data_IF_808443842712
#
_entry.id   IF_808443842712
#
_cell.length_a   1.000
_cell.length_b   1.000
_cell.length_c   1.000
_cell.angle_alpha   90.00
_cell.angle_beta   90.00
_cell.angle_gamma   90.00
#
_symmetry.space_group_name_H-M   'P 1'
#
loop_
_entity.id
_entity.type
_entity.pdbx_description
1 polymer ?
#
# COMPACT_ATOMS: atom_id res chain seq x y z
N UNK A 1 31.27 8.53 9.10
CA UNK A 1 30.77 8.37 7.91
C UNK A 1 30.52 10.27 7.61
N UNK A 2 31.36 10.49 6.25
CA UNK A 2 31.03 11.64 5.84
C UNK A 2 29.94 12.30 5.41
N UNK A 3 29.64 13.56 6.32
CA UNK A 3 27.88 13.87 5.77
C UNK A 3 27.98 14.69 4.61
N UNK A 4 27.23 14.09 3.23
CA UNK A 4 26.68 13.84 2.28
C UNK A 4 25.99 15.33 2.02
N UNK A 5 26.58 16.38 1.87
CA UNK A 5 26.03 17.56 1.51
C UNK A 5 24.37 17.34 0.41
N UNK A 6 23.51 17.31 1.37
CA UNK A 6 22.04 17.49 0.75
C UNK A 6 21.97 18.85 -0.58
N UNK A 7 21.99 18.75 -1.51
CA UNK A 7 22.39 19.92 -2.63
C UNK A 7 20.67 20.79 -2.35
N UNK A 8 20.87 21.93 -2.32
CA UNK A 8 19.59 22.45 -2.34
C UNK A 8 18.43 22.19 -3.48
N UNK A 9 17.27 21.43 -3.22
CA UNK A 9 16.86 21.09 -4.89
C UNK A 9 15.66 22.01 -5.31
N UNK A 10 15.91 23.10 -6.40
CA UNK A 10 15.28 24.37 -6.47
C UNK A 10 13.50 24.09 -6.86
N UNK A 11 13.01 22.48 -7.29
CA UNK A 11 11.92 22.24 -7.28
C UNK A 11 11.34 22.35 -5.98
N UNK A 12 12.01 21.57 -4.91
CA UNK A 12 11.49 22.41 -3.30
C UNK A 12 11.90 23.78 -3.16
N UNK A 13 12.33 24.49 -3.14
CA UNK A 13 12.33 26.01 -3.34
C UNK A 13 11.18 26.70 -4.07
N UNK A 14 10.53 25.88 -4.82
CA UNK A 14 9.55 26.73 -5.91
C UNK A 14 8.47 25.95 -5.27
N UNK A 15 8.21 24.57 -4.99
CA UNK A 15 6.92 24.36 -4.23
C UNK A 15 7.14 25.06 -2.80
N UNK A 16 7.60 25.65 -2.59
CA UNK A 16 7.79 25.94 -0.31
C UNK A 16 7.11 27.77 -1.22
N UNK A 17 8.01 28.53 -2.08
CA UNK A 17 7.03 29.28 -2.46
C UNK A 17 5.45 29.74 -2.54
N UNK A 18 4.73 28.33 -3.02
CA UNK A 18 3.31 28.57 -3.31
C UNK A 18 2.21 28.48 -1.81
N UNK A 19 1.38 28.67 -1.60
CA UNK A 19 0.88 28.98 -0.33
C UNK A 19 0.38 27.75 0.40
N UNK A 20 0.31 27.58 1.63
CA UNK A 20 0.62 25.72 2.05
C UNK A 20 -0.55 25.14 1.72
N UNK A 21 -1.59 25.76 1.24
CA UNK A 21 -2.63 24.74 0.86
C UNK A 21 -1.94 23.98 -1.11
N UNK A 22 -1.50 25.05 -2.20
CA UNK A 22 -1.50 24.41 -2.52
C UNK A 22 0.02 23.95 -3.03
N UNK A 23 0.94 23.93 -2.50
CA UNK A 23 2.00 23.47 -1.71
C UNK A 23 1.72 21.49 -1.65
N UNK A 24 0.88 21.60 -0.49
CA UNK A 24 0.50 20.26 -0.11
C UNK A 24 -0.64 19.59 -1.42
N UNK A 25 -1.11 20.31 -2.00
CA UNK A 25 -1.58 19.58 -2.95
C UNK A 25 -0.60 18.88 -4.05
N UNK A 26 0.28 19.69 -4.17
CA UNK A 26 1.21 19.34 -5.06
C UNK A 26 1.91 18.29 -4.62
N UNK A 27 2.33 18.27 -4.05
CA UNK A 27 3.35 17.01 -3.19
C UNK A 27 1.96 15.54 -3.13
N UNK A 28 0.55 15.95 -2.69
CA UNK A 28 0.06 14.60 -2.58
C UNK A 28 -0.44 14.34 -3.87
N UNK A 29 -0.17 15.22 -5.36
CA UNK A 29 -0.72 14.99 -6.73
C UNK A 29 0.51 13.79 -7.38
N UNK A 30 1.76 14.53 -6.42
CA UNK A 30 3.17 13.99 -6.99
C UNK A 30 3.10 12.25 -6.32
N UNK A 31 2.59 12.28 -5.04
CA UNK A 31 2.61 10.99 -4.39
C UNK A 31 0.95 10.10 -4.60
N UNK A 32 0.37 10.15 -5.16
CA UNK A 32 -1.37 9.68 -4.97
C UNK A 32 -0.92 9.04 -6.58
N UNK A 33 -0.58 9.69 -7.61
CA UNK A 33 0.05 9.23 -8.89
C UNK A 33 1.15 8.29 -8.94
N UNK A 34 2.09 8.15 -7.89
CA UNK A 34 2.32 7.61 -7.58
C UNK A 34 1.86 6.07 -7.36
N UNK A 35 1.20 6.06 -6.60
CA UNK A 35 0.72 5.13 -5.49
C UNK A 35 -0.61 4.45 -6.72
N UNK A 36 -1.33 5.23 -7.72
CA UNK A 36 -2.40 4.69 -8.75
C UNK A 36 -1.16 3.72 -9.42
N UNK A 37 -0.02 4.10 -9.84
CA UNK A 37 0.24 2.98 -10.82
C UNK A 37 0.91 1.90 -9.66
N UNK A 38 1.66 1.98 -8.50
CA UNK A 38 1.94 0.19 -8.49
C UNK A 38 0.23 -0.40 -7.87
N UNK A 39 -0.51 0.66 -7.26
CA UNK A 39 -1.50 -0.56 -6.55
C UNK A 39 -2.69 -0.55 -7.92
N UNK A 40 -1.94 -1.10 -8.80
CA UNK A 40 -2.34 -2.01 -9.80
C UNK A 40 -1.78 -3.58 -9.52
N UNK A 41 -1.81 -3.62 -8.80
CA UNK A 41 -1.39 -4.69 -7.90
C UNK A 41 -2.94 -5.39 -7.75
N UNK A 42 -3.65 -4.88 -7.13
CA UNK A 42 -5.06 -5.03 -6.64
C UNK A 42 -5.96 -5.42 -8.34
N UNK A 43 -5.38 -5.03 -9.05
CA UNK A 43 -5.98 -5.40 -10.46
C UNK A 43 -5.90 -6.97 -10.63
N UNK A 44 -4.93 -7.78 -10.42
CA UNK A 44 -3.99 -8.81 -10.79
C UNK A 44 -5.37 -9.92 -10.94
N UNK A 45 -6.56 -10.00 -9.62
CA UNK A 45 -7.22 -10.85 -10.08
C UNK A 45 -8.38 -10.80 -11.10
N UNK A 46 -8.14 -9.80 -12.02
CA UNK A 46 -8.93 -9.11 -12.92
C UNK A 46 -8.16 -9.57 -14.38
N UNK A 47 -6.68 -9.85 -14.21
CA UNK A 47 -6.03 -10.00 -15.30
C UNK A 47 -5.06 -12.02 -15.13
N UNK A 48 -5.46 -12.29 -14.25
CA UNK A 48 -4.99 -13.76 -13.88
C UNK A 48 -5.94 -15.02 -14.72
N UNK A 49 -7.02 -14.64 -15.53
CA UNK A 49 -7.56 -15.79 -15.85
C UNK A 49 -7.24 -15.32 -17.55
N UNK A 50 -6.76 -14.60 -17.98
CA UNK A 50 -5.95 -13.53 -19.05
C UNK A 50 -4.42 -14.06 -19.61
N UNK A 51 -4.08 -14.10 -18.32
CA UNK A 51 -2.71 -14.33 -18.02
C UNK A 51 -2.40 -16.12 -18.35
N UNK A 52 -2.85 -16.69 -17.34
CA UNK A 52 -3.57 -18.04 -17.24
C UNK A 52 -3.67 -19.03 -18.57
N UNK A 53 -4.25 -18.08 -19.08
CA UNK A 53 -5.14 -18.78 -20.71
C UNK A 53 -3.55 -18.57 -21.62
N UNK A 54 -3.12 -17.19 -21.79
CA UNK A 54 -2.44 -17.30 -22.65
C UNK A 54 -0.95 -18.00 -22.46
N UNK A 55 -0.68 -18.24 -21.37
CA UNK A 55 0.79 -19.21 -20.59
C UNK A 55 0.03 -20.36 -21.00
N UNK A 56 -0.71 -21.16 -20.83
CA UNK A 56 -1.43 -22.56 -20.94
C UNK A 56 -1.84 -22.57 -22.56
N UNK A 57 -2.15 -21.76 -23.37
CA UNK A 57 -1.95 -21.69 -24.82
C UNK A 57 -0.65 -21.63 -25.04
N UNK A 58 0.32 -20.95 -25.22
CA UNK A 58 1.07 -20.37 -26.15
C UNK A 58 2.61 -20.30 -25.60
N UNK A 59 2.72 -20.86 -23.85
CA UNK A 59 4.27 -20.65 -23.49
C UNK A 59 4.52 -22.33 -22.43
N UNK A 60 3.39 -22.60 -21.58
CA UNK A 60 3.59 -24.09 -21.02
C UNK A 60 2.03 -24.26 -20.39
N UNK A 61 1.66 -25.41 -21.06
CA UNK A 61 0.60 -26.23 -21.04
C UNK A 61 0.67 -26.83 -19.37
N UNK A 62 1.48 -26.84 -18.98
CA UNK A 62 0.98 -27.28 -17.57
C UNK A 62 1.06 -25.77 -16.32
N UNK A 63 0.71 -24.52 -16.65
CA UNK A 63 0.71 -23.90 -15.57
C UNK A 63 -0.88 -23.64 -15.49
N UNK A 64 -1.46 -23.52 -14.38
CA UNK A 64 -2.61 -23.42 -14.15
C UNK A 64 -2.78 -22.15 -13.06
N UNK A 65 -4.08 -21.84 -12.93
CA UNK A 65 -4.56 -20.32 -12.01
C UNK A 65 -3.91 -20.55 -10.53
N UNK A 66 -3.89 -21.69 -10.05
CA UNK A 66 -3.06 -21.99 -8.43
C UNK A 66 -1.58 -21.26 -8.65
N UNK A 67 -1.12 -21.91 -9.53
CA UNK A 67 0.36 -21.66 -9.84
C UNK A 67 0.80 -19.75 -9.68
N UNK A 68 -0.41 -19.41 -10.32
CA UNK A 68 -0.31 -17.72 -10.32
C UNK A 68 -0.41 -17.03 -9.30
N UNK A 69 -1.04 -17.95 -8.38
CA UNK A 69 -1.55 -16.72 -7.02
C UNK A 69 -0.17 -16.69 -6.45
N UNK A 70 0.95 -17.51 -6.47
CA UNK A 70 2.17 -16.74 -5.70
C UNK A 70 2.69 -15.58 -6.41
N UNK A 71 2.28 -14.93 -7.61
CA UNK A 71 2.58 -14.08 -7.70
C UNK A 71 2.13 -12.78 -7.35
N UNK A 72 0.62 -12.46 -6.54
CA UNK A 72 0.17 -11.52 -6.19
C UNK A 72 1.27 -11.28 -4.52
N UNK A 73 1.62 -12.47 -4.04
CA UNK A 73 2.04 -12.73 -2.84
C UNK A 73 3.51 -11.83 -2.79
N UNK A 74 4.11 -12.17 -3.81
CA UNK A 74 5.62 -11.00 -3.74
C UNK A 74 4.80 -10.05 -4.62
N UNK A 75 4.05 -9.41 -5.19
CA UNK A 75 4.11 -8.12 -5.92
C UNK A 75 3.32 -7.19 -4.95
N UNK A 76 2.90 -8.13 -4.11
CA UNK A 76 2.13 -6.92 -2.94
C UNK A 76 2.95 -7.11 -1.32
N UNK A 77 3.59 -7.84 -1.27
CA UNK A 77 4.29 -8.18 0.07
C UNK A 77 5.95 -8.51 0.03
N UNK A 78 6.07 -8.19 -1.31
CA UNK A 78 7.86 -8.24 -1.23
C UNK A 78 8.42 -7.56 0.29
N UNK A 79 9.28 -8.84 0.61
CA UNK A 79 9.90 -8.75 2.26
C UNK A 79 10.93 -7.70 1.78
N UNK A 80 11.30 -6.82 2.92
CA UNK A 80 12.55 -5.55 2.81
C UNK A 80 12.52 -4.32 1.91
N UNK A 81 11.43 -4.51 0.96
CA UNK A 81 11.21 -3.68 0.00
C UNK A 81 10.44 -2.17 0.45
N UNK A 82 10.65 -2.28 1.42
CA UNK A 82 9.82 -0.80 1.61
C UNK A 82 11.29 -0.22 2.80
N UNK A 83 11.80 -1.31 3.53
CA UNK A 83 13.16 -1.09 4.20
C UNK A 83 14.52 -0.37 3.18
N UNK A 84 14.73 -1.22 2.35
CA UNK A 84 15.23 -0.54 1.12
C UNK A 84 15.09 0.56 0.70
N UNK A 85 13.92 1.26 0.75
CA UNK A 85 13.16 2.54 -0.16
C UNK A 85 13.05 3.48 1.27
N UNK A 86 13.20 3.27 2.67
CA UNK A 86 13.80 4.42 3.58
C UNK A 86 15.32 4.24 3.63
N UNK A 87 15.80 3.17 3.17
CA UNK A 87 17.65 3.06 3.34
C UNK A 87 17.96 4.10 2.40
N UNK A 88 17.46 3.95 1.06
CA UNK A 88 17.83 4.64 -0.01
C UNK A 88 17.79 6.29 0.15
N UNK A 89 16.04 5.96 0.44
CA UNK A 89 15.49 7.83 0.56
C UNK A 89 17.10 8.28 1.33
N UNK A 90 17.56 7.82 2.71
CA UNK A 90 18.08 8.62 3.28
C UNK A 90 19.62 8.59 2.91
N UNK A 91 20.14 7.81 2.06
CA UNK A 91 21.29 7.59 1.58
C UNK A 91 21.62 8.55 0.72
N UNK A 92 20.90 8.70 -0.65
CA UNK A 92 20.21 9.49 -1.78
C UNK A 92 19.88 11.01 -1.81
N UNK A 93 18.44 10.76 -1.56
CA UNK A 93 17.52 11.47 -1.67
C UNK A 93 15.99 10.70 -1.68
N UNK A 94 15.31 11.84 -1.15
CA UNK A 94 13.32 11.36 -1.82
C UNK A 94 13.48 11.18 -3.27
N UNK A 95 13.42 11.78 -4.03
CA UNK A 95 13.28 12.00 -5.55
C UNK A 95 14.26 10.67 -5.78
N UNK A 96 15.62 10.41 -5.29
CA UNK A 96 16.05 9.29 -5.92
C UNK A 96 15.61 7.70 -5.98
N UNK A 97 15.03 7.47 -4.64
CA UNK A 97 14.61 6.60 -4.63
C UNK A 97 12.94 6.49 -4.78
N UNK A 98 12.82 7.46 -5.17
CA UNK A 98 11.09 7.16 -6.10
C UNK A 98 11.51 7.09 -7.41
N UNK A 99 12.65 7.58 -8.05
CA UNK A 99 13.10 6.98 -8.91
C UNK A 99 12.88 5.84 -10.02
N UNK A 100 14.15 5.18 -8.43
CA UNK A 100 14.74 3.90 -8.34
C UNK A 100 13.63 2.92 -8.80
N UNK A 101 12.29 2.68 -7.52
CA UNK A 101 11.15 2.24 -7.09
C UNK A 101 10.57 2.15 -8.43
N UNK A 102 9.83 3.68 -9.03
CA UNK A 102 9.35 3.81 -10.26
C UNK A 102 10.09 3.19 -11.50
N UNK A 103 11.17 3.33 -11.56
CA UNK A 103 11.90 2.58 -12.79
C UNK A 103 11.72 1.10 -12.77
N UNK A 104 11.98 0.62 -11.52
CA UNK A 104 11.86 -1.11 -11.33
C UNK A 104 10.93 -1.33 -11.68
N UNK A 105 9.27 -0.66 -11.07
CA UNK A 105 7.72 -0.75 -11.51
C UNK A 105 7.71 -1.12 -13.03
N UNK A 106 8.05 0.20 -13.69
CA UNK A 106 8.32 0.55 -15.05
C UNK A 106 8.39 -0.32 -15.70
N UNK A 107 10.20 -0.82 -15.74
CA UNK A 107 10.64 -1.91 -16.21
C UNK A 107 10.48 -3.60 -16.17
N UNK A 108 9.95 -3.56 -14.56
CA UNK A 108 9.66 -4.81 -14.78
C UNK A 108 8.04 -5.24 -15.74
N UNK A 109 7.30 -4.10 -15.53
CA UNK A 109 5.93 -4.60 -16.16
C UNK A 109 6.13 -4.37 -17.53
N UNK A 110 7.14 -3.49 -18.46
CA UNK A 110 7.62 -3.99 -19.52
C UNK A 110 8.58 -5.45 -20.01
N UNK A 111 9.30 -5.51 -19.37
CA UNK A 111 9.96 -6.94 -19.50
C UNK A 111 9.12 -8.43 -19.20
N UNK A 112 7.72 -7.69 -18.66
CA UNK A 112 6.81 -8.83 -18.49
C UNK A 112 6.03 -9.14 -19.54
N UNK A 113 5.85 -8.21 -20.78
CA UNK A 113 5.27 -8.53 -21.74
C UNK A 113 6.50 -9.40 -22.63
N UNK A 114 7.50 -9.41 -22.37
CA UNK A 114 8.50 -10.05 -23.49
C UNK A 114 8.89 -11.59 -22.35
N UNK A 115 8.64 -11.57 -20.64
CA UNK A 115 8.56 -13.02 -19.97
C UNK A 115 7.05 -13.84 -20.17
N UNK A 116 6.21 -13.48 -20.24
CA UNK A 116 5.19 -14.29 -20.67
C UNK A 116 4.91 -15.10 -21.42
N UNK A 117 5.56 -14.48 -22.55
CA UNK A 117 6.03 -15.55 -23.94
C UNK A 117 7.10 -16.75 -23.73
N UNK A 118 7.97 -16.73 -22.98
CA UNK A 118 8.95 -17.65 -23.16
C UNK A 118 9.01 -18.63 -21.44
N UNK A 119 8.71 -18.41 -20.74
CA UNK A 119 8.51 -18.48 -19.55
C UNK A 119 7.32 -18.37 -18.40
N UNK A 120 6.90 -19.69 -17.64
CA UNK A 120 6.35 -18.88 -16.21
C UNK A 120 7.82 -18.54 -14.97
N UNK A 121 8.59 -18.86 -14.81
CA UNK A 121 9.65 -18.62 -13.95
C UNK A 121 10.49 -17.19 -14.29
N UNK A 122 10.65 -17.24 -15.78
CA UNK A 122 10.65 -15.52 -15.89
C UNK A 122 9.64 -14.54 -15.77
N UNK A 123 8.40 -14.91 -16.22
CA UNK A 123 7.34 -13.97 -15.68
C UNK A 123 6.79 -13.68 -14.18
N UNK A 124 6.99 -14.65 -13.39
CA UNK A 124 7.21 -14.45 -12.00
C UNK A 124 8.15 -13.17 -11.22
N UNK A 125 9.32 -13.84 -11.87
CA UNK A 125 10.75 -12.94 -11.52
C UNK A 125 10.40 -11.16 -11.75
N UNK A 126 10.03 -11.18 -13.11
CA UNK A 126 9.64 -10.00 -13.72
C UNK A 126 8.37 -8.94 -13.39
N UNK A 127 7.16 -9.93 -13.54
CA UNK A 127 5.96 -9.01 -12.62
C UNK A 127 5.57 -9.09 -11.23
N UNK A 128 5.91 -10.67 -10.45
CA UNK A 128 6.09 -10.60 -9.04
C UNK A 128 7.47 -9.69 -8.19
N UNK A 129 8.29 -10.32 -8.15
CA UNK A 129 9.93 -10.12 -7.57
C UNK A 129 9.72 -8.66 -7.68
N UNK A 130 10.23 -8.19 -9.02
CA UNK A 130 10.73 -7.07 -9.28
C UNK A 130 9.78 -5.82 -9.20
N UNK A 131 8.56 -6.17 -9.77
CA UNK A 131 7.31 -5.63 -9.36
C UNK A 131 7.55 -5.38 -7.50
N UNK A 132 7.11 -5.97 -7.21
CA UNK A 132 7.07 -6.13 -5.83
C UNK A 132 7.85 -5.41 -5.02
N UNK A 133 9.48 -5.39 -5.41
CA UNK A 133 10.47 -4.30 -5.10
C UNK A 133 10.52 -3.03 -5.58
N UNK A 134 10.52 -2.80 -6.34
CA UNK A 134 9.85 -1.54 -6.97
C UNK A 134 9.00 -0.89 -6.32
N UNK A 135 7.78 -1.39 -6.03
CA UNK A 135 6.49 -1.24 -5.47
C UNK A 135 7.00 -0.84 -4.04
N UNK A 136 7.18 -1.42 -3.21
CA UNK A 136 7.57 -1.11 -1.88
C UNK A 136 8.84 0.16 -1.67
N UNK A 137 9.77 0.08 -2.61
CA UNK A 137 10.57 1.34 -2.12
C UNK A 137 9.89 2.68 -2.82
N UNK A 138 8.94 2.96 -3.98
CA UNK A 138 8.20 3.73 -4.37
C UNK A 138 6.87 4.35 -3.18
N UNK A 139 6.72 2.87 -2.65
CA UNK A 139 5.36 3.21 -1.85
C UNK A 139 6.11 3.86 -0.69
N UNK A 140 6.55 3.70 0.17
CA UNK A 140 7.00 4.21 1.58
C UNK A 140 7.92 5.58 1.31
N UNK A 141 8.46 5.85 0.28
CA UNK A 141 9.13 6.90 -0.39
C UNK A 141 7.81 7.95 -0.83
N UNK A 142 6.96 8.06 -0.97
CA UNK A 142 5.92 9.20 -1.56
C UNK A 142 5.23 9.16 -0.61
N UNK A 143 5.02 8.09 0.58
CA UNK A 143 4.18 8.24 1.85
C UNK A 143 5.17 9.32 2.50
N UNK A 144 6.23 8.88 2.69
CA UNK A 144 7.25 9.56 4.14
C UNK A 144 7.34 10.75 3.44
N UNK A 145 7.81 11.28 2.29
CA UNK A 145 7.77 12.85 1.43
C UNK A 145 6.57 13.52 1.70
N UNK A 146 5.50 12.74 1.54
CA UNK A 146 4.10 13.80 1.91
C UNK A 146 3.64 14.12 3.32
N UNK A 147 4.31 12.99 4.03
CA UNK A 147 4.10 13.04 5.77
C UNK A 147 4.99 14.70 6.00
N UNK A 148 6.34 14.89 5.41
CA UNK A 148 7.19 15.48 5.94
C UNK A 148 6.65 16.79 5.53
N UNK A 149 5.45 17.05 4.53
CA UNK A 149 5.34 18.34 4.11
C UNK A 149 3.83 18.69 4.67
N UNK A 150 3.42 17.80 5.80
CA UNK A 150 2.31 18.25 7.20
C UNK A 150 2.44 17.03 8.03
N UNK A 151 3.38 17.54 8.93
CA UNK A 151 3.62 16.86 10.34
C UNK A 151 2.44 16.61 10.97
N UNK A 152 2.25 18.17 11.18
CA UNK A 152 0.63 18.17 11.88
C UNK A 152 -0.75 17.15 11.49
N UNK A 153 -0.58 16.70 10.38
CA UNK A 153 -1.87 16.11 9.50
C UNK A 153 -1.33 14.57 9.07
N UNK A 154 -1.02 14.04 9.57
CA UNK A 154 0.37 12.99 9.37
C UNK A 154 -1.18 11.56 9.29
N UNK A 155 -2.18 11.38 9.63
CA UNK A 155 -3.52 10.45 9.24
C UNK A 155 -4.40 10.82 7.95
N UNK A 156 -4.30 12.34 7.92
CA UNK A 156 -5.02 12.53 6.33
C UNK A 156 -4.63 12.69 5.80
N UNK A 157 -3.07 12.98 5.76
CA UNK A 157 -2.34 12.41 4.63
C UNK A 157 -1.57 11.15 4.27
N UNK A 158 -0.92 10.76 4.95
CA UNK A 158 -1.39 9.45 4.51
C UNK A 158 -2.37 8.33 3.87
N UNK A 159 -3.44 9.04 4.41
CA UNK A 159 -4.88 8.20 3.93
C UNK A 159 -5.04 8.60 2.77
N UNK A 160 -4.83 9.72 2.59
CA UNK A 160 -5.13 10.84 1.22
C UNK A 160 -3.57 9.68 -0.27
N UNK A 161 -2.98 9.29 0.48
CA UNK A 161 -1.91 8.62 -0.35
C UNK A 161 -2.05 7.34 -0.45
N UNK A 162 -2.72 6.73 0.41
CA UNK A 162 -2.72 5.75 0.67
C UNK A 162 -4.27 5.30 -0.40
N UNK A 163 -5.20 6.31 0.07
CA UNK A 163 -6.56 6.28 -1.19
C UNK A 163 -6.14 6.14 -2.79
N UNK A 164 -5.39 6.83 -3.39
CA UNK A 164 -4.46 6.41 -4.53
C UNK A 164 -4.08 5.10 -5.05
N UNK A 165 -3.57 4.50 -4.09
CA UNK A 165 -3.57 2.67 -4.60
C UNK A 165 -4.46 1.95 -4.25
N UNK A 166 -5.11 1.94 -3.36
CA UNK A 166 -6.82 1.36 -3.19
C UNK A 166 -8.00 2.44 -4.54
N UNK A 167 -7.40 3.28 -5.37
CA UNK A 167 -8.64 3.80 -6.15
C UNK A 167 -8.13 3.12 -7.84
N UNK A 168 -6.45 2.45 -7.26
CA UNK A 168 -6.02 2.04 -8.89
C UNK A 168 -7.21 0.88 -9.25
N UNK A 169 -7.21 -0.17 -8.31
CA UNK A 169 -8.00 -1.24 -9.28
C UNK A 169 -9.43 -0.57 -9.65
N UNK A 170 -10.02 0.30 -9.30
CA UNK A 170 -11.44 1.20 -10.37
C UNK A 170 -11.00 1.78 -11.53
N UNK A 171 -9.91 2.23 -11.51
CA UNK A 171 -9.35 2.87 -12.98
C UNK A 171 -8.79 1.67 -13.84
N UNK A 172 -7.76 0.72 -13.21
CA UNK A 172 -7.12 0.09 -14.21
C UNK A 172 -7.44 -1.16 -14.53
N UNK A 173 -8.67 -1.87 -13.95
CA UNK A 173 -9.07 -3.45 -14.28
C UNK A 173 -10.02 -2.97 -15.35
N UNK A 174 -10.49 -1.33 -15.65
CA UNK A 174 -11.41 -1.63 -16.86
C UNK A 174 -10.56 -1.29 -18.18
N UNK A 175 -9.60 -0.28 -17.59
CA UNK A 175 -8.99 -0.23 -19.09
C UNK A 175 -8.09 -1.17 -19.55
N UNK A 176 -7.22 -2.40 -18.50
CA UNK A 176 -6.84 -3.38 -18.93
C UNK A 176 -7.86 -4.49 -19.58
N UNK A 177 -8.91 -4.43 -19.43
CA UNK A 177 -10.36 -5.51 -19.49
C UNK A 177 -10.76 -4.93 -20.82
N UNK A 178 -10.64 -3.37 -21.39
CA UNK A 178 -10.93 -2.62 -22.94
C UNK A 178 -9.72 -3.29 -23.48
N UNK A 179 -8.84 -3.29 -22.93
CA UNK A 179 -7.27 -3.31 -23.99
C UNK A 179 -7.41 -4.81 -24.79
N UNK A 180 -7.42 -5.69 -23.38
CA UNK A 180 -7.54 -7.23 -24.08
C UNK A 180 -8.52 -7.92 -24.59
N UNK A 181 -10.05 -7.54 -23.80
CA UNK A 181 -11.10 -8.21 -23.88
C UNK A 181 -11.84 -7.28 -24.32
N UNK A 182 -11.88 -6.28 -25.48
CA UNK A 182 -13.16 -5.28 -25.81
C UNK A 182 -14.56 -5.57 -26.80
N UNK A 183 -14.50 -6.89 -26.75
CA UNK A 183 -15.12 -7.55 -27.37
C UNK A 183 -16.54 -7.95 -26.35
N UNK A 184 -15.89 -8.22 -25.18
CA UNK A 184 -16.64 -8.53 -24.14
C UNK A 184 -16.52 -10.34 -24.16
N UNK A 185 -15.51 -11.31 -24.82
CA UNK A 185 -16.09 -12.59 -24.77
C UNK A 185 -16.31 -12.99 -23.18
N UNK A 186 -17.28 -14.34 -23.59
CA UNK A 186 -16.65 -15.31 -22.41
C UNK A 186 -15.75 -16.07 -22.26
N UNK A 187 -15.46 -16.06 -20.41
CA UNK A 187 -14.56 -17.22 -20.43
C UNK A 187 -15.31 -18.93 -20.43
N UNK A 188 -14.52 -19.92 -20.38
CA UNK A 188 -15.31 -21.48 -20.22
C UNK A 188 -15.64 -21.39 -19.31
N UNK A 189 -16.75 -22.19 -18.57
CA UNK A 189 -16.53 -22.92 -17.10
C UNK A 189 -15.40 -23.06 -16.27
N UNK A 190 -14.62 -23.71 -16.77
CA UNK A 190 -13.17 -23.34 -15.93
C UNK A 190 -12.40 -22.20 -16.09
N UNK A 191 -12.75 -21.22 -15.99
CA UNK A 191 -12.32 -19.79 -16.09
C UNK A 191 -11.02 -19.18 -17.24
N UNK A 192 -11.11 -20.21 -17.88
CA UNK A 192 -9.76 -19.85 -19.14
C UNK A 192 -10.69 -19.34 -20.82
N UNK A 193 -9.75 -18.47 -21.21
CA UNK A 193 -10.59 -18.00 -22.27
C UNK A 193 -9.61 -18.63 -23.60
N UNK A 194 -10.01 -19.38 -24.99
CA UNK A 194 -9.38 -19.61 -25.69
C UNK A 194 -9.41 -18.82 -26.88
N UNK A 195 -9.84 -17.88 -27.01
CA UNK A 195 -10.37 -17.11 -28.04
C UNK A 195 -8.83 -16.11 -28.48
N UNK A 196 -8.26 -16.88 -29.75
CA UNK A 196 -6.80 -16.45 -30.25
C UNK A 196 -6.52 -14.89 -30.33
N UNK A 197 -7.33 -14.57 -30.90
CA UNK A 197 -7.52 -12.45 -30.67
C UNK A 197 -7.56 -12.02 -29.96
N UNK A 198 -8.29 -12.75 -28.84
CA UNK A 198 -7.99 -12.08 -27.08
C UNK A 198 -6.37 -12.19 -26.89
N UNK A 199 -6.47 -13.47 -26.78
CA UNK A 199 -4.75 -14.10 -26.46
C UNK A 199 -3.62 -13.00 -26.49
N UNK A 200 -3.47 -12.85 -27.73
CA UNK A 200 -2.17 -12.36 -28.61
C UNK A 200 -2.18 -11.13 -28.05
N UNK A 201 -3.09 -10.47 -27.97
CA UNK A 201 -3.34 -8.89 -26.96
C UNK A 201 -2.72 -9.15 -25.45
N UNK A 202 -2.27 -10.24 -24.78
CA UNK A 202 -2.07 -10.19 -23.85
C UNK A 202 -0.41 -9.68 -23.37
N UNK A 203 0.23 -9.91 -23.95
CA UNK A 203 1.57 -9.62 -24.11
C UNK A 203 1.37 -7.99 -24.67
N UNK A 204 1.03 -7.26 -25.59
CA UNK A 204 0.72 -5.82 -25.76
C UNK A 204 0.23 -5.70 -24.67
N UNK A 205 -0.60 -5.81 -23.81
CA UNK A 205 -1.49 -5.09 -22.71
C UNK A 205 0.05 -4.63 -21.57
N UNK A 206 0.81 -5.37 -20.96
CA UNK A 206 1.74 -5.01 -20.47
C UNK A 206 3.16 -3.89 -21.34
N UNK A 207 3.06 -3.61 -22.10
CA UNK A 207 3.85 -2.62 -22.94
C UNK A 207 2.91 -1.43 -23.01
N UNK A 208 2.09 -1.53 -23.06
CA UNK A 208 0.73 -0.23 -23.04
C UNK A 208 1.04 0.25 -21.20
N UNK A 209 1.15 -0.71 -20.25
CA UNK A 209 0.49 -0.52 -19.26
C UNK A 209 1.94 0.43 -18.85
N UNK A 210 2.86 -0.26 -18.99
CA UNK A 210 4.51 0.46 -18.79
C UNK A 210 5.00 1.84 -19.07
N UNK A 211 3.89 1.90 -20.55
CA UNK A 211 4.02 3.45 -20.73
C UNK A 211 3.19 3.92 -20.41
N UNK A 212 1.79 3.96 -19.87
CA UNK A 212 1.09 4.94 -18.87
C UNK A 212 1.86 4.92 -18.03
N UNK A 213 2.39 3.45 -17.25
CA UNK A 213 3.09 3.72 -15.72
C UNK A 213 4.02 5.01 -15.79
N UNK A 214 5.08 4.23 -17.00
CA UNK A 214 5.93 5.48 -17.16
C UNK A 214 5.65 6.96 -17.00
N UNK A 215 5.21 7.45 -18.07
CA UNK A 215 4.40 8.83 -17.82
C UNK A 215 3.86 9.59 -16.24
N UNK A 216 3.08 8.98 -15.96
CA UNK A 216 2.56 9.14 -14.50
C UNK A 216 3.77 9.03 -13.86
N UNK A 217 4.30 8.36 -13.54
CA UNK A 217 5.57 8.42 -12.51
C UNK A 217 6.79 9.46 -13.12
N UNK A 218 7.21 9.57 -14.12
CA UNK A 218 8.13 10.50 -14.26
C UNK A 218 7.47 11.85 -14.16
N UNK A 219 5.94 11.96 -14.43
CA UNK A 219 4.98 13.21 -13.76
C UNK A 219 5.27 13.77 -12.31
N UNK A 220 5.11 12.52 -11.96
CA UNK A 220 4.86 12.75 -10.47
C UNK A 220 6.69 12.15 -9.20
N UNK A 221 7.28 11.89 -9.90
CA UNK A 221 9.24 12.26 -9.83
C UNK A 221 9.23 13.43 -9.45
N UNK A 222 9.09 14.56 -10.75
CA UNK A 222 9.58 15.95 -10.39
C UNK A 222 9.13 16.57 -8.69
N UNK A 223 7.55 16.46 -8.55
CA UNK A 223 7.10 16.95 -7.50
C UNK A 223 6.90 16.20 -6.21
N UNK A 224 8.39 15.13 -5.92
CA UNK A 224 8.35 14.22 -4.79
C UNK A 224 9.69 14.93 -4.28
N UNK A 225 9.81 15.87 -3.18
CA UNK A 225 10.66 15.93 -2.87
C UNK A 225 10.24 16.04 -1.26
N UNK A 226 12.05 16.55 -0.45
CA UNK A 226 11.51 16.85 1.02
C UNK A 226 11.46 18.59 0.85
N UNK A 227 10.93 19.00 1.93
CA UNK A 227 10.85 20.46 2.59
C UNK A 227 12.12 20.87 2.28
N UNK A 228 12.69 22.07 1.83
CA UNK A 228 13.67 22.77 2.42
C UNK A 228 14.15 23.34 3.19
N UNK A 229 15.55 23.14 3.97
CA UNK A 229 15.96 23.19 5.35
C UNK A 229 16.02 24.25 4.95
N UNK A 230 15.65 25.16 6.08
CA UNK A 230 15.47 26.64 6.65
C UNK A 230 15.98 26.73 7.79
N UNK A 231 17.27 27.71 8.07
CA UNK A 231 17.53 28.10 9.57
C UNK A 231 16.71 28.50 10.58
N UNK A 232 16.52 28.01 11.51
CA UNK A 232 15.77 28.49 12.84
C UNK A 232 16.62 29.31 12.87
N UNK A 233 15.95 30.92 12.90
CA UNK A 233 16.48 32.33 13.73
C UNK A 233 16.83 31.83 14.71
N UNK A 234 17.26 31.43 16.09
CA UNK A 234 17.07 30.99 17.43
C UNK A 234 17.13 32.61 17.54
N UNK A 235 16.05 33.17 18.69
CA UNK A 235 15.79 35.07 18.94
C UNK A 235 16.83 35.16 20.32
N UNK A 236 17.86 34.36 20.57
CA UNK A 236 19.14 34.59 20.99
C UNK A 236 20.18 35.58 19.83
N UNK A 237 20.07 36.05 18.95
CA UNK A 237 21.19 36.93 18.33
C UNK A 237 20.50 38.08 18.69
N UNK A 238 18.80 38.81 19.38
CA UNK A 238 18.28 40.11 19.41
C UNK A 238 19.59 40.64 20.90
N UNK A 239 20.44 39.85 21.41
CA UNK A 239 20.35 40.36 22.48
C UNK A 239 22.12 40.61 22.09
N UNK A 240 22.74 40.25 21.65
CA UNK A 240 24.40 41.01 21.44
C UNK A 240 24.33 41.64 20.20
N UNK A 241 24.17 42.74 19.78
CA UNK A 241 24.43 43.60 18.85
C UNK A 241 26.25 43.50 18.25
N UNK A 242 26.77 42.61 17.66
CA UNK A 242 27.86 42.40 16.76
C UNK A 242 27.86 41.77 15.80
N UNK A 243 27.73 42.60 14.31
CA UNK A 243 27.78 42.00 13.09
C UNK A 243 29.27 42.04 13.38
N UNK A 244 29.32 40.44 12.57
CA UNK A 244 30.73 39.94 12.03
C UNK A 244 30.46 39.24 11.12
N UNK A 245 30.56 39.38 9.56
CA UNK A 245 30.59 39.08 8.75
C UNK A 245 31.61 37.67 8.53
N UNK A 246 31.16 36.47 9.00
CA UNK A 246 31.84 35.58 8.76
C UNK A 246 30.75 34.72 8.09
N UNK A 247 30.87 34.24 6.78
CA UNK A 247 30.40 32.54 6.07
C UNK A 247 30.41 31.76 6.47
N UNK A 248 29.93 31.44 7.83
CA UNK A 248 30.67 29.84 7.99
C UNK A 248 29.24 29.36 7.62
N UNK A 249 29.31 28.40 6.74
CA UNK A 249 28.60 27.13 6.13
C UNK A 249 28.42 26.09 6.85
N UNK A 250 27.51 26.46 8.05
CA UNK A 250 27.08 25.45 8.92
C UNK A 250 25.69 24.91 8.37
N UNK A 251 26.28 23.30 8.35
CA UNK A 251 25.00 22.41 7.74
C UNK A 251 24.24 22.53 9.06
N UNK A 252 22.69 22.98 8.31
CA UNK A 252 21.65 22.85 9.20
C UNK A 252 20.00 21.84 9.20
N UNK A 253 19.96 21.29 9.93
CA UNK A 253 19.09 20.26 10.13
C UNK A 253 17.54 20.96 9.40
N UNK A 254 16.48 19.79 9.15
CA UNK A 254 15.40 20.47 8.83
C UNK A 254 14.38 21.02 10.01
N UNK A 255 13.44 22.32 9.29
CA UNK A 255 12.45 22.92 10.63
C UNK A 255 11.86 21.93 11.53
N UNK A 256 12.21 20.61 11.54
CA UNK A 256 10.93 19.99 12.25
C UNK A 256 11.72 19.96 13.94
N UNK A 257 12.44 21.27 14.40
CA UNK A 257 13.19 20.82 15.46
C UNK A 257 12.66 22.22 16.61
N UNK A 258 11.83 22.68 16.12
CA UNK A 258 11.09 23.78 17.32
C UNK A 258 10.39 22.98 18.39
N UNK A 259 10.72 21.29 18.46
CA UNK A 259 9.63 20.62 19.62
C UNK A 259 10.78 19.39 19.98
N UNK A 260 11.87 19.76 19.41
CA UNK A 260 13.04 18.35 19.45
C UNK A 260 13.43 18.12 20.56
N UNK A 261 12.92 18.60 22.27
CA UNK A 261 13.71 17.88 23.04
C UNK A 261 12.58 17.45 24.23
N UNK A 262 11.36 16.74 23.57
CA UNK A 262 10.32 16.02 23.92
C UNK A 262 9.71 14.99 23.47
N UNK A 263 10.20 14.82 21.87
CA UNK A 263 9.41 13.56 21.07
C UNK A 263 10.88 12.44 20.97
N UNK A 264 10.13 11.29 21.13
CA UNK A 264 11.14 10.15 21.09
C UNK A 264 11.32 9.76 19.46
N UNK A 265 12.58 9.77 19.47
CA UNK A 265 13.13 9.31 17.91
C UNK A 265 13.91 8.01 17.94
N UNK A 266 13.22 6.92 17.80
CA UNK A 266 13.84 5.61 17.99
C UNK A 266 14.51 5.34 16.77
N UNK A 267 15.79 4.46 16.32
CA UNK A 267 16.06 3.78 15.78
C UNK A 267 15.60 2.55 15.12
N UNK A 268 15.39 2.08 14.27
CA UNK A 268 15.55 0.61 13.72
C UNK A 268 15.63 -0.40 14.80
N UNK A 269 16.74 -0.44 15.27
CA UNK A 269 17.21 -1.57 16.22
C UNK A 269 16.73 -1.34 17.56
N UNK A 270 16.79 -0.23 18.12
CA UNK A 270 16.04 0.26 19.27
C UNK A 270 14.48 0.02 19.26
N UNK A 271 13.93 -0.03 17.84
CA UNK A 271 12.14 -0.23 17.67
C UNK A 271 12.34 -1.88 17.63
N UNK A 272 13.01 -2.55 16.60
CA UNK A 272 13.15 -3.89 17.19
C UNK A 272 12.31 -4.62 18.49
N UNK A 273 13.51 -3.89 19.38
CA UNK A 273 13.38 -4.14 20.99
C UNK A 273 12.17 -3.84 21.81
N UNK A 274 11.58 -3.23 21.26
CA UNK A 274 10.22 -2.42 21.89
C UNK A 274 9.54 -3.56 22.11
N UNK A 275 8.48 -3.95 23.09
CA UNK A 275 7.34 -4.15 23.19
C UNK A 275 6.46 -3.92 22.34
N UNK A 276 6.37 -2.69 21.98
CA UNK A 276 5.16 -1.66 21.67
C UNK A 276 5.08 -2.06 19.63
N UNK A 277 6.70 -2.85 19.21
CA UNK A 277 6.65 -3.22 17.96
C UNK A 277 5.62 -4.00 17.71
N UNK A 278 6.22 -5.29 18.82
CA UNK A 278 5.65 -6.87 18.78
C UNK A 278 4.13 -6.65 19.01
N UNK A 279 3.83 -5.70 19.52
CA UNK A 279 2.34 -5.42 19.16
C UNK A 279 1.67 -5.47 17.96
N UNK A 280 2.24 -4.15 17.59
CA UNK A 280 2.05 -3.24 16.44
C UNK A 280 2.13 -4.47 15.26
N UNK A 281 3.57 -5.06 15.03
CA UNK A 281 3.22 -6.39 14.03
C UNK A 281 2.55 -7.21 14.48
N UNK A 282 1.78 -8.20 15.46
CA UNK A 282 1.07 -8.76 15.40
C UNK A 282 -0.28 -8.51 15.46
N UNK A 283 -0.43 -7.17 15.48
CA UNK A 283 -2.15 -6.20 14.56
C UNK A 283 -2.01 -6.16 13.72
N UNK A 284 -0.75 -5.96 12.87
CA UNK A 284 -0.39 -5.72 11.38
C UNK A 284 -0.91 -7.35 11.10
N UNK A 285 -0.02 -8.37 11.05
CA UNK A 285 -0.14 -9.49 10.84
C UNK A 285 -1.64 -9.81 10.35
N UNK A 286 -2.41 -9.81 11.99
CA UNK A 286 -3.72 -10.10 11.92
C UNK A 286 -4.58 -9.01 11.06
N UNK A 287 -4.21 -7.90 10.64
CA UNK A 287 -5.12 -7.20 10.07
C UNK A 287 -4.90 -7.62 8.80
N UNK A 288 -3.50 -7.83 8.08
CA UNK A 288 -3.49 -8.16 6.36
C UNK A 288 -3.84 -9.58 6.55
N UNK A 289 -4.27 -10.35 7.35
CA UNK A 289 -4.40 -12.12 7.23
C UNK A 289 -5.52 -11.95 6.88
N UNK A 290 -6.56 -11.51 7.49
CA UNK A 290 -8.14 -11.36 6.69
C UNK A 290 -8.64 -10.21 5.79
N UNK A 291 -8.01 -8.91 5.75
CA UNK A 291 -7.88 -8.55 4.49
C UNK A 291 -7.22 -9.15 3.27
N UNK A 292 -5.99 -9.87 3.10
CA UNK A 292 -6.20 -10.79 1.88
C UNK A 292 -6.48 -11.94 1.55
N UNK A 293 -7.13 -12.38 3.01
CA UNK A 293 -7.95 -14.05 2.67
C UNK A 293 -9.61 -13.51 2.55
N UNK A 294 -10.07 -12.09 2.52
CA UNK A 294 -11.09 -11.82 2.21
C UNK A 294 -11.09 -11.38 0.50
N UNK A 295 -10.08 -10.34 0.17
CA UNK A 295 -10.01 -9.80 -1.19
C UNK A 295 -9.79 -11.21 -2.06
N UNK A 296 -9.03 -12.20 -1.81
CA UNK A 296 -9.15 -13.01 -2.53
C UNK A 296 -10.32 -14.08 -2.61
N UNK A 297 -11.24 -14.80 -1.92
CA UNK A 297 -12.42 -15.30 -1.42
C UNK A 297 -13.37 -14.41 -1.83
N UNK A 298 -14.11 -13.35 -1.52
CA UNK A 298 -15.10 -12.44 -1.83
C UNK A 298 -15.69 -13.21 -2.67
N UNK A 299 -15.51 -13.01 -4.14
CA UNK A 299 -15.96 -13.40 -5.40
C UNK A 299 -16.54 -14.78 -5.04
N UNK A 300 -15.66 -15.84 -4.93
CA UNK A 300 -15.95 -17.32 -4.49
C UNK A 300 -16.76 -17.60 -4.06
N UNK A 301 -16.91 -17.09 -2.84
CA UNK A 301 -17.77 -17.07 -1.72
C UNK A 301 -19.07 -17.18 -2.73
N UNK A 302 -19.63 -15.80 -3.24
CA UNK A 302 -20.99 -14.97 -3.54
C UNK A 302 -20.99 -15.62 -4.82
N UNK A 303 -20.34 -16.25 -5.77
CA UNK A 303 -20.98 -16.84 -6.85
C UNK A 303 -21.70 -18.24 -6.40
N UNK A 304 -21.27 -19.08 -5.44
CA UNK A 304 -22.18 -20.14 -4.56
C UNK A 304 -23.34 -19.88 -4.68
N UNK A 305 -23.74 -18.44 -4.30
CA UNK A 305 -25.31 -18.20 -4.32
C UNK A 305 -26.18 -16.75 -4.91
N UNK A 306 -25.29 -16.24 -5.70
CA UNK A 306 -25.50 -14.93 -6.40
C UNK A 306 -24.94 -15.30 -8.25
N UNK A 307 -25.90 -15.85 -9.19
CA UNK A 307 -25.60 -16.58 -10.55
C UNK A 307 -25.46 -14.50 -11.22
N UNK A 308 -24.65 -13.82 -10.62
CA UNK A 308 -25.32 -12.61 -11.49
C UNK A 308 -23.53 -11.69 -11.25
N UNK A 309 -22.94 -12.16 -12.59
CA UNK A 309 -21.46 -11.36 -12.82
C UNK A 309 -21.02 -10.03 -12.84
N UNK A 310 -22.14 -9.14 -13.39
CA UNK A 310 -22.07 -8.06 -13.26
C UNK A 310 -22.40 -7.32 -12.36
N UNK A 311 -23.53 -7.68 -11.66
CA UNK A 311 -23.75 -7.35 -10.35
C UNK A 311 -21.95 -7.50 -9.36
N UNK A 312 -21.56 -9.19 -9.11
CA UNK A 312 -20.22 -8.79 -8.77
C UNK A 312 -19.12 -7.35 -9.40
N UNK A 313 -18.92 -7.51 -10.48
CA UNK A 313 -17.91 -6.43 -10.62
C UNK A 313 -18.46 -5.05 -10.52
N UNK A 314 -20.03 -4.95 -10.21
CA UNK A 314 -19.93 -3.50 -9.86
C UNK A 314 -19.98 -3.20 -8.39
N UNK A 315 -20.58 -4.84 -7.43
CA UNK A 315 -20.56 -4.46 -6.44
C UNK A 315 -19.02 -3.99 -5.68
N UNK A 316 -17.76 -5.00 -5.93
CA UNK A 316 -16.68 -5.04 -6.31
C UNK A 316 -16.24 -3.30 -6.59
N UNK A 317 -16.37 -2.63 -7.53
CA UNK A 317 -16.07 -1.50 -8.03
C UNK A 317 -16.70 -0.50 -6.84
N UNK A 318 -17.97 -0.67 -6.47
CA UNK A 318 -18.48 0.01 -5.23
C UNK A 318 -17.65 -0.04 -3.93
N UNK A 319 -17.18 -1.42 -3.43
CA UNK A 319 -16.48 -1.13 -2.64
C UNK A 319 -15.33 -0.95 -2.16
N UNK A 320 -14.22 -0.99 -3.53
CA UNK A 320 -12.92 -0.38 -3.83
C UNK A 320 -13.09 1.07 -3.37
N UNK A 321 -14.16 2.11 -4.36
CA UNK A 321 -14.58 3.26 -3.98
C UNK A 321 -14.56 3.64 -2.30
N UNK A 322 -15.41 2.56 -1.53
CA UNK A 322 -15.85 2.87 -0.33
C UNK A 322 -14.56 2.88 0.61
N UNK A 323 -13.90 1.90 0.11
CA UNK A 323 -12.59 1.66 0.73
C UNK A 323 -11.45 3.30 0.09
N UNK A 324 -11.50 3.05 -0.62
CA UNK A 324 -10.15 4.57 -1.15
C UNK A 324 -10.85 5.58 -0.20
N UNK A 325 -12.15 6.34 0.26
CA UNK A 325 -12.55 7.17 1.00
C UNK A 325 -12.28 6.69 2.31
N UNK A 326 -12.72 5.53 2.70
CA UNK A 326 -12.45 5.06 4.19
C UNK A 326 -11.17 5.34 4.57
N UNK A 327 -10.09 5.13 3.83
CA UNK A 327 -8.88 5.61 4.38
C UNK A 327 -8.28 6.80 4.81
N UNK A 328 -9.09 7.57 3.83
CA UNK A 328 -8.66 9.25 4.54
C UNK A 328 -9.71 9.11 5.67
N UNK A 329 -10.95 8.94 5.82
CA UNK A 329 -12.15 8.86 6.85
C UNK A 329 -11.07 8.54 8.32
N UNK A 330 -10.65 7.01 8.41
CA UNK A 330 -9.45 6.62 9.22
C UNK A 330 -8.68 7.51 9.58
N UNK A 331 -7.57 7.97 8.64
CA UNK A 331 -7.01 8.63 9.07
C UNK A 331 -7.28 10.05 9.91
N UNK A 332 -8.22 10.43 9.24
CA UNK A 332 -9.08 11.85 9.64
C UNK A 332 -9.49 11.99 11.16
N UNK A 333 -10.25 10.56 11.63
CA UNK A 333 -10.58 10.04 12.97
C UNK A 333 -9.44 10.07 13.58
N UNK A 334 -8.37 9.51 13.51
CA UNK A 334 -7.09 9.39 13.46
C UNK A 334 -6.59 10.32 14.05
N UNK A 335 -6.29 11.57 13.29
CA UNK A 335 -6.01 12.51 13.72
C UNK A 335 -6.64 13.40 14.92
N UNK A 336 -8.01 13.36 15.07
CA UNK A 336 -8.57 13.74 15.44
C UNK A 336 -8.70 13.49 17.05
N UNK A 337 -8.96 11.85 17.00
CA UNK A 337 -9.02 10.93 18.09
C UNK A 337 -8.18 10.42 18.86
N UNK A 338 -8.01 9.12 18.25
CA UNK A 338 -6.52 8.54 18.33
C UNK A 338 -6.31 7.22 17.50
N UNK A 339 -4.95 6.67 17.32
CA UNK A 339 -4.62 5.60 16.54
C UNK A 339 -5.44 4.34 17.11
N UNK A 340 -5.42 4.09 18.59
CA UNK A 340 -6.50 2.96 19.22
C UNK A 340 -7.45 3.04 19.10
N UNK A 341 -8.56 3.77 18.69
CA UNK A 341 -10.00 4.07 18.92
C UNK A 341 -9.96 3.80 17.25
N UNK A 342 -9.78 4.44 16.81
CA UNK A 342 -9.55 4.68 15.15
C UNK A 342 -9.48 3.03 14.72
N UNK A 343 -8.48 2.46 15.31
CA UNK A 343 -8.35 0.87 14.62
C UNK A 343 -8.84 -0.08 15.35
N UNK A 344 -9.06 0.07 16.73
CA UNK A 344 -9.87 -1.41 17.34
C UNK A 344 -11.98 -0.60 17.31
N UNK A 345 -11.74 0.53 16.25
CA UNK A 345 -13.12 0.62 15.93
C UNK A 345 -13.68 -0.24 14.42
N UNK A 346 -12.48 -0.53 13.59
CA UNK A 346 -12.40 -0.74 12.26
C UNK A 346 -12.13 -2.37 12.69
N UNK A 347 -11.17 -3.07 13.53
CA UNK A 347 -10.88 -4.36 13.44
C UNK A 347 -12.10 -4.78 14.06
N UNK A 348 -12.54 -4.18 15.13
CA UNK A 348 -14.12 -4.82 15.83
C UNK A 348 -15.22 -5.22 14.91
N UNK A 349 -15.32 -3.67 14.17
CA UNK A 349 -16.52 -4.40 13.18
C UNK A 349 -16.18 -5.19 12.08
N UNK A 350 -14.63 -5.38 11.53
CA UNK A 350 -14.64 -5.98 10.63
C UNK A 350 -14.84 -7.55 11.10
N UNK A 351 -14.28 -7.78 12.37
CA UNK A 351 -14.67 -9.08 12.80
C UNK A 351 -16.09 -9.85 13.11
N UNK A 352 -17.24 -8.24 13.34
CA UNK A 352 -18.64 -8.79 13.51
C UNK A 352 -19.15 -8.65 11.86
N UNK A 353 -18.54 -8.19 10.88
CA UNK A 353 -18.40 -8.06 9.29
C UNK A 353 -18.39 -9.94 9.07
N UNK A 354 -17.23 -10.21 9.08
CA UNK A 354 -16.45 -11.05 8.78
C UNK A 354 -17.68 -12.58 9.46
N UNK A 355 -17.75 -12.49 10.76
CA UNK A 355 -18.81 -13.13 11.82
C UNK A 355 -19.70 -13.79 10.87
N UNK A 356 -20.55 -12.73 10.74
CA UNK A 356 -22.08 -12.60 10.07
C UNK A 356 -22.33 -12.39 8.97
N UNK A 357 -21.00 -12.80 7.69
CA UNK A 357 -20.81 -13.11 6.30
C UNK A 357 -21.72 -14.22 6.13
N UNK A 358 -21.84 -14.95 6.93
CA UNK A 358 -22.91 -16.28 6.35
C UNK A 358 -24.02 -16.30 6.43
N UNK A 359 -24.85 -15.09 6.86
CA UNK A 359 -25.87 -14.80 6.89
C UNK A 359 -26.44 -14.18 5.78
N UNK A 360 -25.55 -13.46 4.90
CA UNK A 360 -26.19 -12.83 3.58
C UNK A 360 -26.58 -13.96 2.24
N UNK A 361 -25.96 -15.21 2.74
CA UNK A 361 -26.59 -16.19 1.70
C UNK A 361 -27.89 -16.27 1.89
N UNK A 362 -28.98 -16.40 3.03
CA UNK A 362 -30.33 -16.03 3.41
C UNK A 362 -30.82 -14.67 2.92
N UNK A 363 -29.86 -13.37 3.30
CA UNK A 363 -30.48 -12.15 2.80
C UNK A 363 -31.07 -11.88 1.22
N UNK A 364 -29.86 -12.22 0.89
CA UNK A 364 -29.93 -11.93 -1.02
C UNK A 364 -28.62 -10.75 -1.22
N UNK A 365 -28.70 -11.03 -2.72
CA UNK A 365 -27.58 -9.99 -3.53
C UNK A 365 -27.37 -8.73 -2.38
N UNK A 366 -28.47 -8.04 -2.34
CA UNK A 366 -28.16 -6.48 -1.96
C UNK A 366 -27.64 -6.51 -0.43
N UNK A 367 -28.02 -7.59 0.65
CA UNK A 367 -27.04 -7.48 1.75
C UNK A 367 -26.13 -7.80 1.71
N UNK A 368 -25.84 -8.37 1.16
CA UNK A 368 -24.34 -9.30 0.38
C UNK A 368 -23.30 -7.71 0.23
N UNK A 369 -23.75 -7.32 -1.15
CA UNK A 369 -23.11 -5.54 -1.28
C UNK A 369 -23.00 -4.65 0.13
N UNK A 370 -23.73 -4.82 0.40
CA UNK A 370 -23.75 -4.13 2.03
C UNK A 370 -22.57 -4.81 2.96
N UNK A 371 -22.34 -5.82 3.38
CA UNK A 371 -21.44 -6.59 3.90
C UNK A 371 -20.09 -6.66 3.28
N UNK A 372 -19.75 -6.42 1.90
CA UNK A 372 -18.66 -6.30 1.20
C UNK A 372 -17.92 -4.80 1.25
N UNK A 373 -18.90 -3.72 1.07
CA UNK A 373 -18.41 -2.83 0.89
C UNK A 373 -18.34 -2.22 2.65
N UNK A 374 -18.99 -2.70 3.76
CA UNK A 374 -18.99 -2.74 4.94
C UNK A 374 -17.27 -3.42 5.22
N UNK A 375 -17.08 -4.45 5.23
CA UNK A 375 -15.79 -5.43 5.90
C UNK A 375 -14.69 -4.36 4.50
N UNK A 376 -14.77 -3.30 3.37
CA UNK A 376 -13.61 -3.24 2.28
C UNK A 376 -13.51 -1.59 3.12
N UNK A 377 -14.74 -1.06 3.59
CA UNK A 377 -14.35 0.30 4.68
C UNK A 377 -13.53 0.14 6.04
N UNK A 378 -13.87 -0.94 6.24
CA UNK A 378 -12.80 -1.59 7.40
C UNK A 378 -11.30 -2.14 6.99
N UNK A 379 -11.18 -2.62 5.76
CA UNK A 379 -10.05 -3.11 5.42
C UNK A 379 -8.81 -1.59 4.96
N UNK A 380 -9.71 -0.55 4.94
CA UNK A 380 -9.32 0.73 4.51
C UNK A 380 -7.95 1.07 5.71
N UNK A 381 -8.35 1.02 6.92
CA UNK A 381 -7.34 1.10 8.12
C UNK A 381 -6.89 0.64 8.16
N UNK A 382 -6.59 -0.38 7.41
CA UNK A 382 -5.27 -1.55 7.82
C UNK A 382 -3.72 -0.53 7.70
N UNK A 383 -3.77 0.02 6.20
CA UNK A 383 -2.48 0.46 5.48
C UNK A 383 -2.03 2.29 6.16
N UNK A 384 -3.62 2.45 6.12
CA UNK A 384 -3.35 4.43 6.55
C UNK A 384 -2.93 4.72 8.17
N UNK A 385 -3.02 3.66 8.47
CA UNK A 385 -3.36 3.65 10.57
C UNK A 385 -1.91 3.35 10.94
N UNK A 386 -1.55 2.17 10.25
CA UNK A 386 -0.25 1.91 10.89
C UNK A 386 1.04 2.51 10.74
N UNK A 387 0.98 2.97 9.61
CA UNK A 387 2.11 4.18 9.23
C UNK A 387 2.14 5.44 10.21
N UNK A 388 0.98 6.04 10.18
CA UNK A 388 0.56 7.01 11.31
C UNK A 388 1.11 6.29 12.48
N UNK A 389 0.81 5.31 13.26
CA UNK A 389 0.95 3.81 14.44
C UNK A 389 2.79 4.14 14.90
N UNK A 390 3.34 3.58 13.15
CA UNK A 390 5.35 3.91 13.90
C UNK A 390 5.08 5.39 13.52
N UNK A 391 4.87 6.33 13.09
CA UNK A 391 5.02 7.82 13.35
C UNK A 391 4.98 7.95 15.18
N UNK A 392 3.93 8.09 15.50
CA UNK A 392 3.49 8.50 16.72
C UNK A 392 4.16 7.61 17.66
N UNK A 393 4.70 6.52 17.48
CA UNK A 393 5.36 5.53 18.90
C UNK A 393 7.04 5.87 18.78
N UNK A 394 7.43 5.73 17.32
CA UNK A 394 8.62 5.48 17.11
C UNK A 394 9.70 7.01 16.77
N UNK A 395 8.42 8.10 16.28
CA UNK A 395 9.35 9.26 15.81
C UNK A 395 9.61 9.42 14.31
N UNK A 396 9.42 10.64 13.47
CA UNK A 396 9.28 10.81 12.55
C UNK A 396 10.71 10.36 11.83
N UNK A 397 11.96 10.84 12.32
CA UNK A 397 13.10 10.79 11.90
C UNK A 397 13.45 9.21 10.77
N UNK A 398 13.19 8.03 11.50
CA UNK A 398 13.50 6.96 10.62
C UNK A 398 12.36 5.88 10.31
N UNK A 399 10.97 6.93 10.24
CA UNK A 399 9.71 6.34 10.02
C UNK A 399 9.57 5.17 8.56
N UNK A 400 10.35 5.59 7.44
CA UNK A 400 10.44 4.78 6.11
C UNK A 400 11.24 3.24 6.98
N UNK A 401 12.50 3.36 7.61
CA UNK A 401 12.45 2.07 7.67
C UNK A 401 11.93 1.49 8.92
N UNK A 402 11.24 2.09 9.31
CA UNK A 402 10.89 1.79 11.17
C UNK A 402 9.19 0.92 10.34
N UNK A 403 9.08 1.80 9.53
CA UNK A 403 7.48 0.98 9.07
C UNK A 403 8.03 0.10 7.90
N UNK A 404 8.91 0.06 7.22
CA UNK A 404 9.54 -1.30 6.49
C UNK A 404 9.59 -2.31 7.09
N UNK A 405 10.37 -2.05 8.45
CA UNK A 405 10.19 -3.32 9.09
C UNK A 405 8.68 -4.25 9.64
N UNK A 406 7.85 -3.18 10.00
CA UNK A 406 6.47 -3.38 10.22
C UNK A 406 5.58 -4.08 9.38
N UNK A 407 5.61 -3.86 8.03
CA UNK A 407 5.27 -4.37 7.37
C UNK A 407 5.82 -5.74 6.47
N UNK A 408 7.02 -6.33 7.00
CA UNK A 408 7.14 -7.57 7.34
C UNK A 408 5.92 -8.63 7.44
N UNK A 409 5.31 -8.45 8.69
CA UNK A 409 4.09 -8.75 8.94
C UNK A 409 3.43 -9.57 8.00
N UNK A 410 3.19 -8.29 6.85
CA UNK A 410 2.27 -8.41 5.75
C UNK A 410 2.28 -9.70 4.60
N UNK A 411 4.31 -9.82 4.77
CA UNK A 411 4.04 -10.76 4.18
C UNK A 411 4.43 -12.08 4.61
N UNK A 412 4.64 -12.22 5.69
CA UNK A 412 4.48 -13.37 6.67
C UNK A 412 3.02 -13.85 6.31
N UNK A 413 2.05 -12.91 6.55
CA UNK A 413 0.78 -13.45 6.65
C UNK A 413 0.30 -13.76 5.03
N UNK A 414 0.44 -13.46 4.25
CA UNK A 414 0.50 -13.48 2.63
C UNK A 414 1.05 -15.11 2.42
N UNK A 415 2.34 -15.44 3.08
CA UNK A 415 2.62 -16.83 3.24
C UNK A 415 1.83 -17.48 3.83
N UNK A 416 1.65 -17.29 5.15
CA UNK A 416 0.59 -18.45 5.69
C UNK A 416 -0.99 -18.35 5.22
N UNK A 417 -1.56 -17.37 4.48
CA UNK A 417 -2.23 -17.44 3.72
C UNK A 417 -2.50 -18.40 2.43
N UNK A 418 -1.36 -18.34 1.28
CA UNK A 418 -1.10 -18.93 0.47
C UNK A 418 -1.25 -20.90 1.06
N UNK A 419 0.04 -21.29 2.30
CA UNK A 419 -0.30 -22.47 2.64
C UNK A 419 -1.93 -23.07 3.20
N UNK A 420 -2.62 -22.06 4.12
CA UNK A 420 -3.73 -22.32 4.41
C UNK A 420 -5.00 -23.05 3.19
N UNK A 421 -4.72 -21.67 2.57
CA UNK A 421 -5.12 -21.89 1.09
C UNK A 421 -5.28 -23.42 0.05
N UNK A 422 -4.20 -23.23 0.03
CA UNK A 422 -3.65 -24.49 -0.56
C UNK A 422 -3.87 -25.86 -0.20
N UNK A 423 -4.10 -26.28 0.71
CA UNK A 423 -3.95 -27.00 1.86
C UNK A 423 -5.48 -27.55 2.23
N UNK A 424 -5.79 -26.35 2.78
CA UNK A 424 -7.02 -26.02 3.73
C UNK A 424 -8.66 -25.84 2.98
N UNK A 425 -8.36 -25.39 1.90
CA UNK A 425 -9.96 -24.74 1.12
C UNK A 425 -10.86 -25.73 1.38
N UNK A 426 -10.35 -26.76 0.86
CA UNK A 426 -10.95 -27.53 0.03
C UNK A 426 -11.45 -28.56 1.34
N UNK A 427 -11.70 -28.34 2.60
CA UNK A 427 -11.83 -29.66 3.85
C UNK A 427 -12.86 -28.78 4.42
N UNK A 428 -12.28 -27.07 4.59
CA UNK A 428 -13.03 -26.52 5.40
C UNK A 428 -14.50 -25.96 4.83
N UNK A 429 -14.43 -25.32 3.63
CA UNK A 429 -15.43 -24.72 3.05
C UNK A 429 -15.52 -23.43 3.26
N UNK A 430 -16.13 -22.64 2.61
CA UNK A 430 -15.91 -21.71 2.62
C UNK A 430 -17.11 -20.50 3.88
N UNK A 431 -17.68 -21.00 4.51
CA UNK A 431 -18.46 -20.42 5.69
C UNK A 431 -17.76 -20.91 6.90
N UNK A 432 -17.04 -21.87 6.92
CA UNK A 432 -16.16 -22.00 8.41
C UNK A 432 -14.85 -20.92 8.16
N UNK A 433 -14.46 -21.06 6.74
CA UNK A 433 -13.58 -19.87 6.81
C UNK A 433 -13.41 -18.89 6.86
N UNK A 434 -14.94 -18.41 6.74
CA UNK A 434 -14.86 -16.67 7.10
C UNK A 434 -15.55 -16.49 8.83
N UNK A 435 -15.80 -17.57 9.30
CA UNK A 435 -15.97 -17.58 10.27
C UNK A 435 -14.59 -17.54 11.23
N UNK A 436 -13.58 -18.43 10.75
CA UNK A 436 -12.15 -18.90 11.24
C UNK A 436 -11.59 -17.40 10.84
N UNK A 437 -11.55 -16.89 10.07
CA UNK A 437 -10.65 -15.54 9.73
C UNK A 437 -11.41 -14.45 10.73
N UNK A 438 -12.80 -14.09 11.22
CA UNK A 438 -13.22 -13.25 11.71
C UNK A 438 -12.33 -13.39 13.25
N UNK A 439 -11.75 -14.54 13.69
CA UNK A 439 -10.63 -14.14 14.90
C UNK A 439 -9.34 -13.20 14.37
N UNK A 440 -9.05 -13.48 13.63
CA UNK A 440 -7.93 -12.19 13.16
C UNK A 440 -8.22 -10.94 13.59
N UNK A 441 -8.83 -10.18 12.93
CA UNK A 441 -9.43 -9.06 13.37
C UNK A 441 -9.82 -9.00 14.71
N UNK A 442 -10.26 -9.54 15.48
CA UNK A 442 -10.72 -9.70 16.85
C UNK A 442 -9.91 -9.77 17.87
N UNK A 443 -8.42 -10.66 17.21
CA UNK A 443 -7.31 -10.80 17.90
C UNK A 443 -6.70 -9.48 17.74
N UNK A 444 -6.39 -9.08 16.70
CA UNK A 444 -6.24 -7.47 16.25
C UNK A 444 -6.44 -6.54 17.45
N UNK A 445 -8.52 -6.50 17.35
CA UNK A 445 -9.26 -5.38 18.46
C UNK A 445 -8.55 -5.74 19.87
N UNK A 446 -7.98 -6.94 20.43
CA UNK A 446 -7.44 -7.14 21.57
C UNK A 446 -6.36 -6.75 21.83
N UNK A 447 -5.55 -6.79 20.71
CA UNK A 447 -4.20 -6.47 20.90
C UNK A 447 -3.86 -4.62 21.24
N UNK A 448 -4.68 -4.09 20.33
CA UNK A 448 -4.56 -3.04 19.75
C UNK A 448 -5.36 -2.12 21.61
N UNK A 449 -6.24 -2.93 21.95
CA UNK A 449 -7.09 -2.22 23.15
C UNK A 449 -6.01 -2.34 24.31
N UNK A 450 -4.96 -3.27 23.90
CA UNK A 450 -3.58 -3.23 25.11
C UNK A 450 -2.84 -2.14 24.84
N UNK A 451 -2.45 -1.81 23.88
CA UNK A 451 -1.72 -0.94 23.47
C UNK A 451 -1.75 0.75 24.47
N UNK A 452 -1.17 0.70 25.30
CA UNK A 452 -1.47 2.25 25.81
C UNK A 452 -0.36 3.17 25.63
N UNK A 453 0.81 2.87 26.02
CA UNK A 453 2.67 3.21 25.83
C UNK A 453 3.28 2.68 24.81
N UNK A 454 4.34 3.84 24.52
CA UNK A 454 5.03 3.78 23.72
C UNK A 454 6.01 3.26 24.69
N UNK A 455 7.42 2.66 24.03
CA UNK A 455 8.27 2.13 24.36
C UNK A 455 8.98 3.19 26.16
N UNK A 456 8.72 4.27 25.79
CA UNK A 456 9.24 5.51 26.67
C UNK A 456 8.18 5.90 28.06
N UNK A 457 7.08 5.35 27.75
CA UNK A 457 6.12 5.42 28.82
C UNK A 457 5.27 6.88 28.18
N UNK A 458 5.38 7.16 27.24
CA UNK A 458 4.04 8.09 26.63
C UNK A 458 2.79 7.57 25.73
N UNK A 459 1.87 7.70 25.96
CA UNK A 459 0.76 7.10 25.11
C UNK A 459 0.47 7.55 23.82
N UNK A 460 -0.04 5.98 23.36
CA UNK A 460 -0.23 5.79 21.56
C UNK A 460 -1.19 6.91 21.25
N UNK A 461 -1.07 7.89 21.24
CA UNK A 461 -2.57 8.82 20.93
C UNK A 461 -2.48 8.45 19.29
#
# INVERSE_FOLDING_TARGET
MSSCRRRRDPIADTIYQLSPFNRICVILFGAVSIHLTIGTYHTFGNMLPYMASYMRNFTDPTVRIEHMMWIPTFQGCFPFAMVIGGLTSNMFSPRTSAFIGCTLVTSSVALSAYAIQHSFALFFITYGLLFGLGSGIAYVTAVSTAINWAPDKIGVVSGIVAAGFGLSSSIFAPIQTMIVNPQNLPATKDGYFVQHELLVRVPSLFSKLAVIYGVMQAVAIIVVCDPPFRKSRSTESIANGHESDEEDEDFERPVFDNDEDTTIQLTPSEMLRSPTFFCLFAALFCCSFYANMFYNLYKTYAESFIEDDFFMAVAFSVASVANAIARIGWGYLTDRTSFQIALSTATCLASVFLLTMPLTRGLGKMAYLFWLVGTFICMGATHALFITATVKCFGNRHKANNYGFLILSTTMSGILLAGVSQFYLKAIGYTYLFIITAIFPFCAFVIISCIQWTPQGKLVT
#
